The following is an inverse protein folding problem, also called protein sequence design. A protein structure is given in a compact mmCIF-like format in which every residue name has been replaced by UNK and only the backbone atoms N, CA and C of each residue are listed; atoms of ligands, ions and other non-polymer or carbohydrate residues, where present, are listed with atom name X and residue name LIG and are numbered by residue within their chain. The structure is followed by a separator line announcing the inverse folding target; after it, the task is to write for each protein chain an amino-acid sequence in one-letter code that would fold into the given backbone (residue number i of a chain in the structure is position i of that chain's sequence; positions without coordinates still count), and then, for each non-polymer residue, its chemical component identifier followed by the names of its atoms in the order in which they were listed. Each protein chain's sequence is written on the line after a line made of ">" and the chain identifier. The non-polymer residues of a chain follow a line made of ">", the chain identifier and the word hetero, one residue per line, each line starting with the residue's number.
data_IF_568857597002
#
_entry.id   IF_568857597002
#
_cell.length_a   1.000
_cell.length_b   1.000
_cell.length_c   1.000
_cell.angle_alpha   90.00
_cell.angle_beta   90.00
_cell.angle_gamma   90.00
#
_symmetry.space_group_name_H-M   'P 1'
#
loop_
_entity.id
_entity.type
_entity.pdbx_description
1 polymer ?
#
# COMPACT_ATOMS: atom_id res chain seq x y z
N UNK A 1 29.27 -15.50 0.17
CA UNK A 1 28.31 -15.48 0.07
C UNK A 1 27.65 -13.41 -0.62
N UNK A 2 27.19 -13.75 -2.16
CA UNK A 2 26.60 -12.55 -2.31
C UNK A 2 26.15 -11.97 -1.49
N UNK A 3 26.10 -10.87 -1.06
CA UNK A 3 25.04 -10.07 -0.37
C UNK A 3 24.04 -9.24 -1.25
N UNK A 4 22.63 -8.94 -0.96
CA UNK A 4 21.85 -8.68 -1.80
C UNK A 4 21.89 -6.91 -1.70
N UNK A 5 22.22 -6.67 -0.66
CA UNK A 5 22.72 -4.84 -0.29
C UNK A 5 23.78 -4.26 -1.35
N UNK A 6 24.90 -5.37 -1.47
CA UNK A 6 26.37 -5.06 -2.58
C UNK A 6 25.61 -5.23 -3.77
N UNK A 7 24.97 -6.17 -4.13
CA UNK A 7 24.35 -6.00 -5.82
C UNK A 7 23.31 -4.78 -5.86
N UNK A 8 22.87 -5.08 -4.93
CA UNK A 8 21.61 -3.73 -4.92
C UNK A 8 22.16 -2.01 -5.15
N UNK A 9 23.39 -2.25 -4.77
CA UNK A 9 24.47 -0.66 -4.50
C UNK A 9 24.85 -0.53 -5.78
N UNK A 10 25.64 -1.46 -6.78
CA UNK A 10 26.16 -2.02 -8.03
C UNK A 10 25.29 -1.84 -8.79
N UNK A 11 23.84 -1.95 -9.34
CA UNK A 11 23.18 -2.01 -10.06
C UNK A 11 22.56 -0.54 -9.76
N UNK A 12 22.18 0.35 -9.01
CA UNK A 12 22.26 1.42 -8.28
C UNK A 12 22.90 2.22 -9.00
N UNK A 13 24.53 2.10 -9.16
CA UNK A 13 25.54 2.98 -9.76
C UNK A 13 25.24 2.44 -11.14
N UNK A 14 25.16 1.58 -11.60
CA UNK A 14 25.24 1.57 -13.17
C UNK A 14 24.05 2.16 -13.76
N UNK A 15 22.98 2.40 -13.03
CA UNK A 15 21.66 2.94 -13.50
C UNK A 15 21.94 4.81 -13.64
N UNK A 16 22.52 5.16 -12.50
CA UNK A 16 22.76 6.70 -12.18
C UNK A 16 23.80 6.75 -13.43
N UNK A 17 25.20 5.99 -13.90
CA UNK A 17 26.24 6.26 -14.82
C UNK A 17 25.68 6.06 -15.93
N UNK A 18 24.56 5.49 -16.52
CA UNK A 18 24.28 5.50 -17.60
C UNK A 18 23.28 6.39 -18.44
N UNK A 19 23.73 7.17 -19.80
CA UNK A 19 22.96 7.96 -20.14
C UNK A 19 22.06 7.07 -21.35
N UNK A 20 22.09 6.44 -21.91
CA UNK A 20 21.37 5.72 -22.71
C UNK A 20 20.29 5.00 -22.21
N UNK A 21 18.98 5.92 -22.98
CA UNK A 21 17.95 5.88 -22.45
C UNK A 21 17.29 4.36 -22.77
N UNK A 22 17.64 3.60 -23.88
CA UNK A 22 17.45 2.20 -23.91
C UNK A 22 17.54 1.61 -23.06
N UNK A 23 18.86 1.55 -22.95
CA UNK A 23 19.20 0.74 -21.31
C UNK A 23 18.63 0.54 -20.08
N UNK A 24 18.08 2.06 -19.77
CA UNK A 24 16.77 2.48 -18.69
C UNK A 24 15.63 1.60 -18.90
N UNK A 25 15.29 1.79 -20.00
CA UNK A 25 14.04 1.20 -20.73
C UNK A 25 13.96 -0.27 -20.24
N UNK A 26 15.06 -0.88 -21.04
CA UNK A 26 14.76 -2.36 -20.79
C UNK A 26 15.21 -2.66 -19.35
N UNK A 27 16.19 -2.06 -18.61
CA UNK A 27 16.29 -2.48 -17.14
C UNK A 27 14.70 -2.31 -16.44
N UNK A 28 13.84 -0.99 -16.97
CA UNK A 28 12.80 -0.90 -16.40
C UNK A 28 11.39 -1.97 -16.96
N UNK A 29 11.30 -2.04 -17.96
CA UNK A 29 10.68 -3.32 -18.28
C UNK A 29 10.91 -4.90 -17.90
N UNK A 30 12.23 -5.13 -17.51
CA UNK A 30 12.66 -6.05 -17.44
C UNK A 30 11.97 -6.79 -15.32
N UNK A 31 12.37 -5.06 -14.59
CA UNK A 31 11.66 -5.16 -13.21
C UNK A 31 10.46 -5.29 -13.14
N UNK A 32 9.64 -4.57 -14.01
CA UNK A 32 8.14 -4.54 -14.40
C UNK A 32 8.08 -5.52 -14.52
N UNK A 33 8.67 -6.84 -15.20
CA UNK A 33 8.26 -7.97 -16.05
C UNK A 33 8.52 -9.39 -14.77
N UNK A 34 9.46 -8.25 -13.55
CA UNK A 34 9.40 -9.42 -12.31
C UNK A 34 8.48 -8.85 -11.29
N UNK A 35 7.81 -7.49 -11.53
CA UNK A 35 6.42 -8.10 -10.78
C UNK A 35 5.14 -8.89 -10.75
N UNK A 36 5.48 -10.34 -10.91
CA UNK A 36 4.86 -11.25 -10.56
C UNK A 36 4.06 -11.21 -9.44
N UNK A 37 2.87 -10.22 -9.36
CA UNK A 37 1.46 -10.85 -8.99
C UNK A 37 1.79 -11.27 -7.21
N UNK A 38 2.98 -10.98 -6.25
CA UNK A 38 2.95 -11.07 -4.77
C UNK A 38 2.86 -9.67 -4.27
N UNK A 39 2.31 -8.82 -4.44
CA UNK A 39 1.50 -7.65 -3.54
C UNK A 39 0.84 -8.98 -2.57
N UNK A 40 1.02 -9.69 -1.69
CA UNK A 40 -0.12 -10.39 -1.12
C UNK A 40 -1.69 -9.74 -1.01
N UNK A 41 -2.32 -9.77 -2.15
CA UNK A 41 -3.78 -9.10 -1.79
C UNK A 41 -4.11 -9.35 -0.58
N UNK A 42 -4.36 -8.62 0.33
CA UNK A 42 -4.45 -9.11 1.74
C UNK A 42 -6.25 -9.43 1.43
N UNK A 43 -6.62 -10.59 1.96
CA UNK A 43 -7.45 -11.77 2.25
C UNK A 43 -8.27 -11.24 3.33
N UNK A 44 -9.26 -10.32 3.16
CA UNK A 44 -9.79 -10.34 4.43
C UNK A 44 -10.58 -11.62 5.16
N UNK A 45 -10.88 -11.71 6.53
CA UNK A 45 -11.68 -12.45 6.94
C UNK A 45 -13.06 -12.15 6.80
N UNK A 46 -13.91 -13.32 6.93
CA UNK A 46 -15.21 -12.80 6.79
C UNK A 46 -15.88 -12.05 7.68
N UNK A 47 -15.57 -11.95 8.71
CA UNK A 47 -15.43 -10.81 10.11
C UNK A 47 -15.14 -9.21 9.49
N UNK A 48 -13.93 -9.29 8.69
CA UNK A 48 -13.72 -7.70 8.31
C UNK A 48 -14.47 -7.55 7.03
N UNK A 49 -15.15 -8.54 6.14
CA UNK A 49 -15.90 -7.97 5.31
C UNK A 49 -17.42 -7.88 5.51
N UNK A 50 -17.85 -8.41 6.67
CA UNK A 50 -19.05 -7.88 7.17
C UNK A 50 -18.67 -6.65 7.55
N UNK A 51 -17.67 -6.12 8.61
CA UNK A 51 -17.70 -4.68 9.13
C UNK A 51 -17.58 -3.82 8.42
N UNK A 52 -16.58 -4.09 6.80
CA UNK A 52 -16.81 -3.18 5.65
C UNK A 52 -18.45 -2.68 5.30
N UNK A 53 -19.19 -4.55 5.12
CA UNK A 53 -20.41 -4.21 4.74
C UNK A 53 -21.11 -3.38 5.19
N UNK A 54 -21.13 -3.18 6.76
CA UNK A 54 -21.85 -2.23 8.03
C UNK A 54 -21.68 -0.87 7.60
N UNK A 55 -19.99 -0.68 7.41
CA UNK A 55 -19.99 0.83 7.41
C UNK A 55 -20.46 1.12 5.73
N UNK A 56 -20.13 0.52 4.97
CA UNK A 56 -21.21 0.69 3.65
C UNK A 56 -22.76 1.00 3.50
N UNK A 57 -23.47 0.21 4.50
CA UNK A 57 -24.91 0.35 5.18
C UNK A 57 -24.94 1.99 5.25
N UNK A 58 -23.66 1.61 6.62
CA UNK A 58 -24.04 3.53 7.47
C UNK A 58 -24.26 4.28 6.57
N UNK A 59 -23.13 4.63 5.58
CA UNK A 59 -22.91 5.55 4.63
C UNK A 59 -24.73 6.01 3.67
N UNK A 60 -24.93 4.72 3.39
CA UNK A 60 -26.16 4.60 2.53
C UNK A 60 -27.23 4.96 3.40
N UNK A 61 -27.67 4.70 4.41
CA UNK A 61 -28.32 4.98 5.48
C UNK A 61 -28.37 6.44 5.91
N UNK A 62 -27.25 7.29 5.81
CA UNK A 62 -26.74 8.36 6.46
C UNK A 62 -26.56 8.15 8.49
N UNK A 63 -26.44 6.88 8.74
CA UNK A 63 -26.07 6.66 9.85
C UNK A 63 -24.43 7.07 10.21
N UNK A 64 -24.11 8.36 10.18
CA UNK A 64 -23.04 8.86 10.18
C UNK A 64 -23.30 10.25 11.72
N UNK A 65 -22.02 10.04 11.98
CA UNK A 65 -21.72 11.73 12.85
C UNK A 65 -20.86 12.16 12.17
N UNK A 66 -20.81 13.74 12.57
CA UNK A 66 -19.64 14.33 12.65
C UNK A 66 -17.93 14.34 13.44
N UNK A 67 -17.28 14.37 13.17
CA UNK A 67 -16.29 14.58 14.18
C UNK A 67 -16.15 15.50 15.38
N UNK A 68 -16.81 16.13 15.39
CA UNK A 68 -16.60 17.01 16.56
C UNK A 68 -17.53 16.33 17.42
N UNK A 69 -18.61 15.44 17.28
CA UNK A 69 -19.81 14.83 18.01
C UNK A 69 -18.86 13.84 18.58
N UNK A 70 -17.86 12.92 17.78
CA UNK A 70 -17.46 11.93 17.95
C UNK A 70 -16.36 12.61 19.24
N UNK A 71 -15.72 13.30 18.62
CA UNK A 71 -14.90 14.04 19.85
C UNK A 71 -15.98 14.01 21.36
N UNK A 72 -16.69 14.78 21.53
CA UNK A 72 -17.48 14.73 22.83
C UNK A 72 -17.87 13.90 23.03
N UNK A 73 -18.18 12.72 22.35
CA UNK A 73 -18.52 11.44 22.76
C UNK A 73 -17.18 10.98 23.41
N UNK A 74 -16.03 10.49 23.26
CA UNK A 74 -15.20 10.15 23.40
C UNK A 74 -14.50 10.55 24.93
N UNK A 75 -14.72 12.50 25.10
CA UNK A 75 -14.32 13.44 26.28
C UNK A 75 -15.43 12.90 27.31
N UNK A 76 -16.83 12.11 26.78
CA UNK A 76 -17.41 11.82 27.93
C UNK A 76 -17.27 10.47 28.48
N UNK A 77 -16.94 9.75 27.60
CA UNK A 77 -16.62 8.47 27.80
C UNK A 77 -15.27 8.44 28.60
N UNK A 78 -13.81 9.33 28.74
CA UNK A 78 -13.14 9.18 29.50
C UNK A 78 -12.91 9.93 31.26
N UNK A 79 -14.64 10.12 31.05
CA UNK A 79 -14.71 11.03 32.40
C UNK A 79 -14.66 9.80 33.35
#
# INVERSE_FOLDING_TARGET
>A
MENIEILRSQLMEKIFSTKNIGVLKAVNDLLESVKAKDEDEYIFSESQKELLMIGEEDIKYRRVTTDEELRKLDEEWMR
#
